data_IF_016071855404
#
_entry.id   IF_016071855404
#
_cell.length_a   1.000
_cell.length_b   1.000
_cell.length_c   1.000
_cell.angle_alpha   90.00
_cell.angle_beta   90.00
_cell.angle_gamma   90.00
#
_symmetry.space_group_name_H-M   'P 1'
#
loop_
_entity.id
_entity.type
_entity.pdbx_description
1 polymer ?
#
# COMPACT_ATOMS: atom_id res chain seq x y z
N UNK A 1 -2.88 18.93 1.80
CA UNK A 1 -2.61 18.55 2.59
C UNK A 1 -2.02 17.19 1.57
N UNK A 2 -1.24 16.78 2.33
CA UNK A 2 -0.31 16.06 2.13
C UNK A 2 0.09 14.74 2.57
N UNK A 3 -0.76 13.36 1.45
CA UNK A 3 -0.81 12.07 2.72
C UNK A 3 0.54 11.16 1.80
N UNK A 4 1.26 10.43 2.99
CA UNK A 4 2.56 9.53 2.31
C UNK A 4 1.67 8.44 2.63
N UNK A 5 1.76 7.02 1.70
CA UNK A 5 1.21 6.04 1.31
C UNK A 5 2.65 5.29 1.03
N UNK A 6 2.55 4.89 2.06
CA UNK A 6 4.11 3.69 2.10
C UNK A 6 4.33 2.37 1.28
N UNK A 7 4.75 1.81 0.65
CA UNK A 7 5.37 0.10 0.84
C UNK A 7 6.41 0.20 0.73
N UNK A 8 6.96 -1.32 1.45
CA UNK A 8 8.15 -1.90 1.55
C UNK A 8 8.25 -3.05 1.82
N UNK A 9 9.06 -3.08 0.20
CA UNK A 9 9.31 -4.54 0.14
C UNK A 9 10.61 -4.95 1.51
N UNK A 10 10.23 -6.21 2.23
CA UNK A 10 11.16 -6.44 3.06
C UNK A 10 12.46 -7.70 2.68
N UNK A 11 11.94 -7.89 0.91
CA UNK A 11 13.35 -8.95 0.59
C UNK A 11 14.41 -7.95 0.12
N UNK A 12 13.59 -6.76 -0.52
CA UNK A 12 14.89 -5.95 -1.14
C UNK A 12 15.52 -4.58 -0.29
N UNK A 13 14.55 -4.58 1.06
CA UNK A 13 15.58 -3.20 1.92
C UNK A 13 14.98 -2.30 0.89
N UNK A 14 14.00 -1.94 0.01
CA UNK A 14 13.09 -1.15 -1.02
C UNK A 14 11.92 -0.63 -0.37
N UNK A 15 11.66 1.01 -0.35
CA UNK A 15 10.69 1.57 -0.07
C UNK A 15 9.98 2.22 -1.43
N UNK A 16 9.18 2.20 -1.49
CA UNK A 16 8.01 2.83 -2.45
C UNK A 16 7.24 4.00 -1.68
N UNK A 17 7.22 5.87 -1.88
CA UNK A 17 5.98 6.50 -1.15
C UNK A 17 5.36 7.05 -2.46
N UNK A 18 4.01 7.12 -1.99
CA UNK A 18 3.04 7.25 -3.13
C UNK A 18 2.35 8.60 -2.27
N UNK A 19 2.54 9.79 -2.35
CA UNK A 19 2.12 11.55 -1.95
C UNK A 19 0.80 11.87 -2.25
N UNK A 20 -0.14 11.58 -1.97
CA UNK A 20 -1.66 11.77 -1.96
C UNK A 20 -1.79 13.20 -1.81
N UNK A 21 -2.63 13.76 -2.40
CA UNK A 21 -3.12 15.93 -2.18
C UNK A 21 -4.65 15.76 -1.79
N UNK A 22 -5.45 14.69 -2.00
CA UNK A 22 -6.64 14.81 -2.00
C UNK A 22 -7.54 13.70 -0.76
N UNK A 23 -7.30 12.32 -0.92
CA UNK A 23 -8.68 11.58 -0.16
C UNK A 23 -7.25 10.13 0.27
N UNK A 24 -7.12 10.37 1.67
CA UNK A 24 -7.04 8.77 1.88
C UNK A 24 -7.98 7.62 1.60
N UNK A 25 -8.18 6.97 0.59
CA UNK A 25 -9.60 5.75 -0.27
C UNK A 25 -8.74 4.53 -0.36
N UNK A 26 -9.23 3.55 -0.07
CA UNK A 26 -9.19 2.32 -0.83
C UNK A 26 -8.54 1.99 -1.92
N UNK A 27 -8.75 3.26 -3.25
CA UNK A 27 -8.26 3.74 -4.43
C UNK A 27 -7.31 4.19 -4.30
N UNK A 28 -6.82 4.84 -3.39
CA UNK A 28 -5.75 5.84 -3.68
C UNK A 28 -4.54 4.07 -2.84
N UNK A 29 -4.94 3.52 -1.52
CA UNK A 29 -4.45 2.80 -1.41
C UNK A 29 -3.61 1.83 -2.33
N UNK A 30 -4.48 1.42 -3.52
CA UNK A 30 -4.64 0.16 -4.01
C UNK A 30 -3.63 0.90 -5.18
N UNK A 31 -3.82 2.01 -5.75
CA UNK A 31 -3.01 3.25 -6.55
C UNK A 31 -1.65 3.39 -6.57
N UNK A 32 -1.43 3.05 -5.13
CA UNK A 32 -0.11 3.33 -4.40
C UNK A 32 0.77 1.72 -4.72
N UNK A 33 0.07 0.77 -4.41
CA UNK A 33 0.49 -0.71 -4.92
C UNK A 33 0.72 -0.80 -6.32
N UNK A 34 -0.30 -0.35 -7.36
CA UNK A 34 -0.32 -0.52 -8.48
C UNK A 34 1.21 0.49 -9.26
N UNK A 35 1.33 1.35 -8.61
CA UNK A 35 2.48 2.04 -9.00
C UNK A 35 3.55 1.70 -8.69
N UNK A 36 3.87 0.75 -7.33
CA UNK A 36 4.74 0.04 -6.65
C UNK A 36 4.85 -0.87 -7.59
N UNK A 37 3.87 -1.56 -8.20
CA UNK A 37 4.47 -2.58 -8.84
C UNK A 37 4.94 -2.45 -10.24
N UNK A 38 3.87 -1.34 -10.78
CA UNK A 38 4.69 -1.29 -12.42
C UNK A 38 6.00 -0.44 -12.46
N UNK A 39 6.27 0.65 -11.69
CA UNK A 39 7.49 1.55 -11.58
C UNK A 39 8.68 0.81 -11.41
N UNK A 40 8.50 -0.13 -9.86
CA UNK A 40 9.40 -0.88 -9.10
C UNK A 40 9.62 -2.36 -8.66
N UNK A 41 8.51 -3.08 -8.54
CA UNK A 41 8.34 -4.22 -8.01
C UNK A 41 8.83 -5.27 -9.32
N UNK A 42 7.74 -4.94 -10.46
CA UNK A 42 7.77 -5.50 -11.54
C UNK A 42 9.37 -5.86 -12.17
N UNK A 43 10.34 -4.88 -12.04
CA UNK A 43 11.74 -5.15 -12.26
C UNK A 43 12.75 -5.82 -11.75
N UNK A 44 12.00 -6.32 -10.24
CA UNK A 44 12.65 -7.41 -9.59
C UNK A 44 12.25 -8.80 -9.26
N UNK A 45 10.41 -8.76 -9.32
CA UNK A 45 9.60 -9.62 -9.08
C UNK A 45 8.89 -10.34 -10.57
N UNK A 46 9.51 -10.02 -11.42
CA UNK A 46 8.83 -10.00 -12.91
C UNK A 46 8.15 -11.80 -13.02
N UNK A 47 8.48 -12.95 -12.66
CA UNK A 47 8.06 -14.19 -12.53
C UNK A 47 7.32 -14.55 -11.16
N UNK A 48 6.53 -13.53 -10.29
CA UNK A 48 5.63 -13.50 -9.27
C UNK A 48 4.61 -14.02 -10.14
N UNK A 49 3.77 -15.15 -9.46
CA UNK A 49 2.48 -15.70 -9.60
C UNK A 49 1.38 -14.91 -8.24
N UNK A 50 2.38 -14.25 -7.23
CA UNK A 50 1.42 -14.01 -6.48
C UNK A 50 2.16 -12.67 -5.20
N UNK A 51 1.57 -12.24 -4.67
CA UNK A 51 2.02 -11.10 -3.71
C UNK A 51 1.15 -10.94 -2.07
N UNK A 52 2.16 -11.60 -1.26
CA UNK A 52 1.74 -11.11 0.12
C UNK A 52 1.61 -9.66 0.43
N UNK A 53 0.52 -9.27 0.94
CA UNK A 53 0.34 -7.50 1.60
C UNK A 53 0.22 -8.28 3.30
N UNK A 54 1.18 -7.31 4.20
CA UNK A 54 1.01 -7.50 5.38
C UNK A 54 0.59 -5.87 5.48
N UNK A 55 -0.49 -5.50 6.46
CA UNK A 55 -1.27 -4.36 6.30
C UNK A 55 -1.89 -4.29 7.80
N UNK A 56 -2.16 -3.20 8.27
CA UNK A 56 -2.87 -2.55 8.94
C UNK A 56 -4.14 -2.42 8.70
N UNK A 57 -5.60 -3.12 9.37
CA UNK A 57 -6.22 -3.37 9.78
C UNK A 57 -7.69 -2.22 9.29
N UNK A 58 -7.07 -1.08 9.30
CA UNK A 58 -7.83 0.17 9.74
C UNK A 58 -8.08 0.99 8.30
N UNK A 59 -8.41 2.59 8.54
CA UNK A 59 -8.61 3.53 7.10
C UNK A 59 -8.79 2.76 5.92
N UNK A 60 -7.94 2.91 5.00
CA UNK A 60 -8.05 2.91 3.45
C UNK A 60 -7.88 0.99 3.21
N UNK A 61 -7.68 0.55 4.32
CA UNK A 61 -6.44 -0.87 3.77
C UNK A 61 -7.78 -1.96 4.83
N UNK A 62 -8.75 -1.19 5.27
CA UNK A 62 -9.69 -2.17 6.30
C UNK A 62 -10.08 -3.07 5.70
N UNK A 63 -9.70 -4.18 6.33
CA UNK A 63 -10.30 -5.65 6.46
C UNK A 63 -11.55 -6.15 6.06
N UNK A 64 -12.62 -5.17 6.66
CA UNK A 64 -13.87 -4.88 6.52
C UNK A 64 -14.60 -4.14 5.34
N UNK A 65 -13.89 -3.39 4.40
CA UNK A 65 -13.51 -2.27 3.11
C UNK A 65 -13.86 -3.02 2.43
N UNK A 66 -14.91 -3.10 1.84
CA UNK A 66 -15.43 -3.47 0.42
C UNK A 66 -14.74 -3.19 -0.90
N UNK A 67 -14.72 -1.54 -0.98
CA UNK A 67 -13.76 -1.11 -1.46
C UNK A 67 -12.64 -1.15 -1.88
N UNK A 68 -11.91 -1.64 -0.95
CA UNK A 68 -10.00 -2.34 -0.49
C UNK A 68 -10.35 -3.17 -1.71
N UNK A 69 -11.34 -4.27 -1.01
CA UNK A 69 -11.27 -5.77 -1.42
C UNK A 69 -11.65 -5.58 -3.13
N UNK A 70 -12.88 -4.76 -3.66
CA UNK A 70 -12.87 -4.66 -5.42
C UNK A 70 -12.06 -4.12 -5.41
N UNK A 71 -11.11 -3.05 -5.35
CA UNK A 71 -9.76 -2.58 -5.76
C UNK A 71 -8.91 -3.75 -6.01
N UNK A 72 -8.68 -4.51 -5.01
CA UNK A 72 -7.39 -5.79 -4.88
C UNK A 72 -8.37 -6.39 -6.18
N UNK A 73 -9.07 -7.00 -6.17
CA UNK A 73 -9.83 -7.86 -7.75
C UNK A 73 -9.43 -7.61 -8.52
N UNK A 74 -9.59 -5.93 -8.87
CA UNK A 74 -9.11 -5.39 -10.18
C UNK A 74 -7.67 -5.34 -10.11
N UNK A 75 -7.00 -4.89 -9.19
CA UNK A 75 -5.39 -5.64 -9.36
C UNK A 75 -5.16 -7.16 -9.72
N UNK A 76 -5.39 -7.79 -8.98
CA UNK A 76 -5.41 -9.32 -9.39
C UNK A 76 -5.79 -9.56 -10.69
N UNK A 77 -6.87 -9.35 -11.33
CA UNK A 77 -7.23 -9.55 -12.48
C UNK A 77 -6.34 -8.84 -13.57
N UNK A 78 -5.79 -7.75 -13.51
CA UNK A 78 -4.90 -6.74 -14.06
C UNK A 78 -3.50 -7.27 -14.22
N UNK A 79 -3.09 -8.15 -12.97
CA UNK A 79 -1.78 -8.08 -12.72
C UNK A 79 -1.76 -9.77 -12.74
N UNK A 80 -2.65 -10.95 -13.42
CA UNK A 80 -2.82 -11.70 -13.20
C UNK A 80 -2.32 -13.13 -11.93
N UNK A 81 -2.04 -11.69 -10.67
CA UNK A 81 -1.51 -12.43 -9.30
C UNK A 81 -2.76 -12.93 -8.61
N UNK A 82 -2.34 -14.19 -7.75
CA UNK A 82 -3.07 -14.12 -6.33
C UNK A 82 -2.43 -13.03 -5.89
N UNK A 83 -3.52 -12.31 -5.08
CA UNK A 83 -3.01 -11.65 -3.61
C UNK A 83 -3.34 -12.05 -2.76
N UNK A 84 -2.61 -12.67 -1.50
CA UNK A 84 -2.78 -12.27 -0.05
C UNK A 84 -2.73 -11.77 0.60
N UNK A 85 -3.72 -10.84 1.43
CA UNK A 85 -3.74 -9.93 2.84
C UNK A 85 -3.69 -10.89 4.08
N UNK A 86 -2.87 -10.23 4.75
CA UNK A 86 -2.33 -10.11 5.86
C UNK A 86 -2.87 -9.29 7.32
N UNK A 87 -3.66 -9.13 7.75
CA UNK A 87 -4.01 -8.09 8.56
C UNK A 87 -3.33 -8.01 10.04
N UNK A 88 -2.61 -7.20 10.31
CA UNK A 88 -2.29 -6.80 11.90
C UNK A 88 -2.93 -6.60 12.93
N UNK A 89 -3.33 -7.44 13.79
CA UNK A 89 -4.65 -7.10 14.85
C UNK A 89 -4.70 -6.27 15.51
N UNK A 90 -5.84 -5.48 16.06
CA UNK A 90 -5.81 -4.01 16.35
C UNK A 90 -5.19 -3.58 17.39
N UNK A 91 -4.42 -2.57 17.13
CA UNK A 91 -3.24 -2.24 18.20
C UNK A 91 -1.97 -2.74 18.08
N UNK A 92 -1.76 -3.15 17.30
CA UNK A 92 -0.38 -3.49 16.91
C UNK A 92 0.23 -3.29 15.44
N UNK A 93 0.16 -1.78 15.13
CA UNK A 93 0.90 -1.44 14.11
C UNK A 93 2.18 -1.37 15.02
N UNK A 94 2.24 -0.65 15.80
CA UNK A 94 3.71 -0.65 16.91
C UNK A 94 4.83 -2.05 15.85
N UNK A 95 4.31 -3.34 15.65
CA UNK A 95 5.02 -4.26 14.88
C UNK A 95 5.12 -4.52 13.79
N UNK A 96 4.25 -3.67 12.59
CA UNK A 96 4.24 -3.26 11.32
C UNK A 96 5.62 -2.79 11.00
N UNK A 97 6.67 -3.64 10.57
CA UNK A 97 7.78 -3.18 9.78
C UNK A 97 8.42 -1.89 9.32
N UNK A 98 7.55 -1.25 8.38
CA UNK A 98 7.54 -0.37 7.50
C UNK A 98 7.75 1.04 8.51
N UNK A 99 6.94 1.02 9.95
CA UNK A 99 7.16 2.18 10.82
C UNK A 99 8.25 2.16 10.91
N UNK A 100 9.09 0.80 11.46
CA UNK A 100 10.83 1.26 11.62
C UNK A 100 11.19 1.15 10.45
N UNK A 101 11.41 0.80 10.14
CA UNK A 101 12.59 0.13 8.57
C UNK A 101 12.15 1.62 7.67
N UNK A 102 10.73 1.83 7.16
CA UNK A 102 11.03 2.98 6.04
C UNK A 102 10.38 4.48 7.07
N UNK A 103 9.29 4.52 7.46
CA UNK A 103 8.69 5.65 8.25
C UNK A 103 9.70 6.66 9.20
N UNK A 104 9.86 5.16 10.25
CA UNK A 104 11.31 6.09 11.08
C UNK A 104 12.66 6.76 10.37
N UNK A 105 13.04 6.14 9.22
CA UNK A 105 14.10 6.74 8.42
C UNK A 105 13.61 7.76 7.68
N UNK A 106 12.80 8.17 7.25
CA UNK A 106 12.19 9.22 6.27
C UNK A 106 11.75 10.32 7.59
N UNK A 107 11.38 10.10 8.86
CA UNK A 107 11.08 11.40 9.55
C UNK A 107 12.43 11.43 10.23
N UNK A 108 13.61 10.93 10.31
CA UNK A 108 15.29 10.94 10.90
C UNK A 108 15.16 11.59 9.86
N UNK A 109 15.27 11.39 8.04
CA UNK A 109 15.85 13.12 7.06
C UNK A 109 14.79 13.76 6.98
N UNK A 110 13.69 14.16 7.63
CA UNK A 110 12.87 15.81 7.35
C UNK A 110 13.31 16.14 8.71
N UNK A 111 13.91 15.69 10.16
CA UNK A 111 14.17 16.80 11.10
C UNK A 111 14.95 17.66 10.77
N UNK A 112 14.13 18.87 11.10
CA UNK A 112 14.52 20.31 11.03
C UNK A 112 14.62 20.95 9.42
N UNK A 113 13.74 20.02 8.87
CA UNK A 113 13.78 20.76 7.18
C UNK A 113 11.81 21.50 7.39
N UNK A 114 11.33 22.14 6.69
CA UNK A 114 10.52 22.98 6.55
C UNK A 114 9.92 21.80 5.77
N UNK A 115 8.60 21.71 5.42
CA UNK A 115 7.68 20.84 4.67
C UNK A 115 6.83 22.21 4.04
N UNK A 116 7.28 22.68 2.96
CA UNK A 116 6.97 23.86 2.37
C UNK A 116 6.13 24.02 1.38
N UNK A 117 6.68 22.56 0.24
CA UNK A 117 6.02 22.57 -1.02
C UNK A 117 5.57 20.79 -1.18
N UNK A 118 4.81 20.53 -2.04
CA UNK A 118 5.15 19.42 -2.36
C UNK A 118 5.56 18.68 -2.70
N UNK A 119 6.80 19.43 -3.67
CA UNK A 119 7.99 19.18 -4.51
C UNK A 119 8.74 18.22 -3.22
N UNK A 120 9.35 19.74 -1.83
CA UNK A 120 10.17 19.04 -1.24
C UNK A 120 9.48 18.30 0.00
N UNK A 121 8.49 17.74 0.03
CA UNK A 121 8.05 16.50 0.58
C UNK A 121 8.34 15.46 -0.23
N UNK A 122 8.06 15.31 -1.77
CA UNK A 122 8.44 14.23 -2.39
C UNK A 122 9.86 14.25 -2.82
N UNK A 123 11.13 15.22 -2.32
CA UNK A 123 12.53 14.85 -2.63
C UNK A 123 13.23 14.51 -1.03
N UNK A 124 12.18 15.19 -0.58
CA UNK A 124 12.49 14.69 1.29
C UNK A 124 12.37 13.02 1.09
N UNK A 125 11.31 12.23 0.85
CA UNK A 125 11.32 11.46 1.35
C UNK A 125 12.22 10.62 -0.09
N UNK A 126 12.07 10.69 -1.20
CA UNK A 126 12.88 9.96 -2.12
C UNK A 126 14.48 10.24 -1.88
N UNK A 127 15.11 11.18 -0.85
CA UNK A 127 16.34 10.92 -0.71
C UNK A 127 16.47 10.20 0.73
N UNK A 128 15.41 9.31 1.02
CA UNK A 128 16.02 8.39 2.28
C UNK A 128 16.63 7.29 1.95
N UNK A 129 17.65 7.45 2.58
CA UNK A 129 18.90 6.19 2.23
C UNK A 129 19.45 5.97 3.66
N UNK A 130 19.88 4.63 4.09
CA UNK A 130 20.26 4.25 5.44
C UNK A 130 21.98 3.56 4.50
N UNK A 131 22.88 3.56 5.25
CA UNK A 131 23.95 2.75 5.88
C UNK A 131 23.58 0.91 5.05
N UNK A 132 22.36 0.45 5.57
CA UNK A 132 22.13 -0.82 5.69
C UNK A 132 21.40 -0.85 4.24
N UNK A 133 21.35 -0.27 2.88
CA UNK A 133 20.86 -0.63 1.96
C UNK A 133 20.07 0.09 1.22
N UNK A 134 19.00 0.91 2.34
CA UNK A 134 17.61 0.91 2.37
C UNK A 134 17.52 2.29 0.93
N UNK A 135 16.61 1.93 -0.05
CA UNK A 135 15.91 3.32 -1.24
C UNK A 135 14.94 3.45 -0.85
N UNK A 136 14.48 4.68 -1.18
CA UNK A 136 12.93 5.19 -0.93
C UNK A 136 12.68 5.77 -2.31
N UNK A 137 12.12 5.16 -3.43
CA UNK A 137 11.15 5.93 -4.39
C UNK A 137 10.00 6.92 -4.00
N UNK A 138 9.43 7.96 -4.45
CA UNK A 138 8.77 8.89 -3.83
C UNK A 138 8.17 9.41 -5.41
N UNK A 139 6.58 10.04 -5.08
CA UNK A 139 6.24 10.22 -6.03
C UNK A 139 4.55 10.60 -5.93
N UNK A 140 4.53 12.15 -6.02
CA UNK A 140 3.01 12.96 -5.86
C UNK A 140 1.96 12.34 -6.72
N UNK A 141 0.98 11.85 -6.10
CA UNK A 141 -0.45 11.79 -7.07
C UNK A 141 -1.06 13.18 -7.09
N UNK A 142 -1.25 13.33 -7.98
CA UNK A 142 -1.97 14.09 -8.22
C UNK A 142 -4.11 14.03 -8.90
N UNK A 143 -3.77 12.78 -8.62
CA UNK A 143 -5.50 11.72 -9.21
C UNK A 143 -6.36 12.92 -7.89
N UNK A 144 -7.68 12.82 -7.89
CA UNK A 144 -8.98 13.06 -7.42
C UNK A 144 -9.49 11.36 -6.68
N UNK A 145 -9.24 11.36 -5.55
CA UNK A 145 -10.06 10.62 -4.89
C UNK A 145 -11.06 10.83 -4.15
N UNK A 146 -12.73 10.09 -4.19
CA UNK A 146 -13.65 10.28 -4.13
C UNK A 146 -13.70 10.11 -2.63
N UNK A 147 -14.89 10.12 -1.74
CA UNK A 147 -14.88 9.39 -0.60
C UNK A 147 -17.01 9.13 -0.45
N UNK A 148 -16.77 8.29 0.11
CA UNK A 148 -18.36 7.80 0.08
C UNK A 148 -18.87 6.55 -1.42
N UNK A 149 -17.69 6.09 -1.89
CA UNK A 149 -18.05 5.32 -3.10
C UNK A 149 -18.69 4.05 -2.38
N UNK A 150 -19.45 3.49 -2.56
CA UNK A 150 -20.26 2.77 -2.05
C UNK A 150 -20.43 1.45 -2.91
N UNK A 151 -19.41 0.18 -3.18
CA UNK A 151 -19.76 -1.51 -3.42
C UNK A 151 -21.49 -1.70 -3.04
N UNK A 152 -22.07 -2.24 -4.41
CA UNK A 152 -22.71 -2.85 -4.19
C UNK A 152 -22.47 -4.49 -3.63
N UNK A 153 -24.05 -5.14 -3.96
CA UNK A 153 -23.80 -6.74 -3.49
C UNK A 153 -23.51 -7.35 -4.68
N UNK A 154 -23.83 -6.88 -5.52
CA UNK A 154 -23.21 -7.63 -6.76
C UNK A 154 -22.12 -7.37 -7.71
N UNK A 155 -21.35 -6.46 -6.48
CA UNK A 155 -20.18 -6.37 -7.19
C UNK A 155 -19.08 -7.31 -6.26
N UNK A 156 -19.71 -7.15 -4.84
CA UNK A 156 -19.02 -8.08 -3.95
C UNK A 156 -19.04 -9.57 -4.29
N UNK A 157 -19.99 -9.73 -4.70
CA UNK A 157 -20.64 -11.44 -5.26
C UNK A 157 -19.33 -11.23 -6.37
N UNK A 158 -19.02 -10.95 -7.19
CA UNK A 158 -18.09 -10.98 -8.49
C UNK A 158 -16.42 -11.27 -8.01
N UNK A 159 -16.52 -10.97 -6.18
CA UNK A 159 -14.70 -10.76 -5.96
C UNK A 159 -14.96 -12.21 -5.54
N UNK A 160 -13.43 -13.02 -6.34
CA UNK A 160 -13.19 -14.15 -6.20
C UNK A 160 -12.00 -14.28 -4.58
N UNK A 161 -12.69 -14.32 -3.85
CA UNK A 161 -12.09 -14.65 -2.28
C UNK A 161 -12.21 -15.78 -1.45
N UNK A 162 -10.93 -16.01 -1.10
CA UNK A 162 -10.97 -17.23 -0.21
C UNK A 162 -10.65 -16.51 1.22
N UNK A 163 -11.19 -16.97 2.53
CA UNK A 163 -10.91 -16.65 3.86
C UNK A 163 -9.56 -17.52 4.31
N UNK A 164 -8.79 -17.46 4.67
CA UNK A 164 -7.50 -17.86 5.64
C UNK A 164 -7.84 -18.58 6.71
N UNK A 165 -7.44 -19.88 6.98
CA UNK A 165 -7.36 -20.69 7.91
C UNK A 165 -7.24 -20.50 8.83
N UNK A 166 -5.94 -19.21 9.01
CA UNK A 166 -5.90 -18.33 10.27
C UNK A 166 -6.44 -16.89 10.33
N UNK A 167 -8.05 -16.87 11.20
CA UNK A 167 -8.36 -15.54 10.91
C UNK A 167 -9.28 -15.18 9.46
N UNK A 168 -9.96 -15.80 9.22
CA UNK A 168 -10.89 -15.34 7.63
C UNK A 168 -11.23 -14.58 7.68
N UNK A 169 -12.20 -14.08 8.78
CA UNK A 169 -12.49 -12.70 9.55
C UNK A 169 -11.84 -11.50 8.63
N UNK A 170 -10.68 -11.39 8.50
CA UNK A 170 -9.76 -10.69 8.37
C UNK A 170 -8.49 -10.58 7.23
N UNK A 171 -8.27 -11.84 7.10
CA UNK A 171 -6.88 -12.55 6.23
C UNK A 171 -7.57 -13.36 5.10
N UNK A 172 -7.82 -13.15 4.10
CA UNK A 172 -7.85 -13.43 3.03
C UNK A 172 -7.06 -13.65 1.79
N UNK A 173 -6.86 -14.16 0.94
CA UNK A 173 -6.82 -14.33 -0.85
C UNK A 173 -7.09 -13.91 -1.56
N UNK A 174 -7.12 -13.16 -2.22
CA UNK A 174 -7.99 -12.79 -3.91
C UNK A 174 -7.56 -13.14 -4.99
N UNK A 175 -8.15 -14.42 -5.95
CA UNK A 175 -7.45 -14.49 -7.28
C UNK A 175 -8.25 -14.05 -8.34
N UNK A 176 -7.02 -13.90 -9.53
CA UNK A 176 -8.22 -13.48 -10.64
C UNK A 176 -9.24 -14.37 -11.31
N UNK A 177 -9.65 -13.87 -11.77
CA UNK A 177 -11.02 -14.31 -12.78
C UNK A 177 -11.07 -14.25 -14.15
#
# INVERSE_FOLDING_TARGET
>A
MAIPYGIYDIALNKGWVHVGITKDTAEFALQSIRNWWYKMGIYYHNHANSLLITADGGGSTSSKGKLWKHELQKFANETGMDIEVVHFPPGTSKWNKIEHRLFSYISKNWRGKPLVSYEIIVQLIGSTKTEKGLEVECELDRENYQTGIVIDRSEMENINMIGSSFHAEWNYRIMPI
#
